data_IF_949952793050
#
_entry.id   IF_949952793050
#
_cell.length_a   1.000
_cell.length_b   1.000
_cell.length_c   1.000
_cell.angle_alpha   90.00
_cell.angle_beta   90.00
_cell.angle_gamma   90.00
#
_symmetry.space_group_name_H-M   'P 1'
#
loop_
_entity.id
_entity.type
_entity.pdbx_description
1 polymer ?
#
# COMPACT_ATOMS: atom_id res chain seq x y z
N UNK A 1 36.93 5.64 -13.61
CA UNK A 1 36.24 5.63 -12.71
C UNK A 1 35.55 4.35 -12.32
N UNK A 2 35.56 4.08 -10.75
CA UNK A 2 35.87 2.86 -10.54
C UNK A 2 34.26 2.10 -10.38
N UNK A 3 33.86 0.98 -10.48
CA UNK A 3 32.83 0.01 -10.72
C UNK A 3 32.09 0.09 -9.56
N UNK A 4 32.52 0.77 -7.88
CA UNK A 4 31.70 0.74 -7.15
C UNK A 4 31.21 1.93 -6.96
N UNK A 5 31.76 3.20 -7.63
CA UNK A 5 31.03 4.26 -7.43
C UNK A 5 29.54 4.23 -8.81
N UNK A 6 29.75 3.52 -9.66
CA UNK A 6 28.62 3.01 -10.31
C UNK A 6 27.45 2.36 -9.82
N UNK A 7 27.52 1.40 -8.85
CA UNK A 7 27.22 0.40 -8.16
C UNK A 7 26.46 1.45 -7.05
N UNK A 8 27.42 2.00 -6.63
CA UNK A 8 26.70 3.29 -5.49
C UNK A 8 25.68 4.04 -5.95
N UNK A 9 25.96 4.84 -6.76
CA UNK A 9 25.23 5.66 -7.48
C UNK A 9 23.54 5.18 -7.59
N UNK A 10 23.90 3.91 -8.41
CA UNK A 10 22.75 2.61 -8.84
C UNK A 10 21.52 2.33 -7.40
N UNK A 11 22.12 2.16 -6.34
CA UNK A 11 21.68 1.93 -5.14
C UNK A 11 20.79 3.39 -4.53
N UNK A 12 21.28 4.43 -4.20
CA UNK A 12 21.46 5.81 -3.90
C UNK A 12 19.81 5.76 -4.62
N UNK A 13 20.35 5.99 -6.10
CA UNK A 13 18.61 6.00 -6.79
C UNK A 13 17.69 5.12 -6.80
N UNK A 14 18.26 3.45 -6.49
CA UNK A 14 16.87 2.91 -5.36
C UNK A 14 16.31 3.30 -3.97
N UNK A 15 16.88 3.96 -3.37
CA UNK A 15 16.68 4.35 -1.98
C UNK A 15 15.87 5.53 -2.14
N UNK A 16 16.10 6.38 -2.99
CA UNK A 16 15.68 7.73 -3.01
C UNK A 16 14.38 7.59 -3.38
N UNK A 17 13.34 6.56 -4.64
CA UNK A 17 12.40 6.18 -5.37
C UNK A 17 11.60 5.41 -4.10
N UNK A 18 12.24 4.29 -3.12
CA UNK A 18 11.84 3.93 -1.65
C UNK A 18 11.27 5.37 -1.02
N UNK A 19 12.15 6.22 -0.64
CA UNK A 19 11.98 7.47 0.48
C UNK A 19 10.65 8.05 -0.72
N UNK A 20 10.91 8.39 -1.86
CA UNK A 20 9.43 9.11 -2.15
C UNK A 20 8.05 8.74 -2.03
N UNK A 21 8.17 7.27 -2.36
CA UNK A 21 7.09 6.17 -2.05
C UNK A 21 6.37 6.60 -0.57
N UNK A 22 7.55 6.76 0.61
CA UNK A 22 7.10 6.56 1.52
C UNK A 22 6.60 8.24 1.95
N UNK A 23 6.93 9.03 0.84
CA UNK A 23 6.51 10.17 1.22
C UNK A 23 5.03 10.58 0.62
N UNK A 24 4.82 9.90 -0.72
CA UNK A 24 3.45 10.06 -0.86
C UNK A 24 2.45 8.83 -0.04
N UNK A 25 2.84 8.01 0.52
CA UNK A 25 1.92 7.14 1.78
C UNK A 25 1.87 8.30 3.10
N UNK A 26 2.94 9.01 3.38
CA UNK A 26 2.42 9.79 4.39
C UNK A 26 1.66 10.84 4.39
N UNK A 27 1.44 11.44 2.87
CA UNK A 27 0.16 12.44 2.79
C UNK A 27 -1.18 11.78 3.04
N UNK A 28 -1.44 10.82 2.52
CA UNK A 28 -2.38 10.00 2.98
C UNK A 28 -2.75 9.72 4.69
N UNK A 29 -2.20 9.61 5.54
CA UNK A 29 -2.17 8.95 6.70
C UNK A 29 -2.95 10.65 7.51
N UNK A 30 -3.87 10.65 7.78
CA UNK A 30 -4.40 11.82 8.62
C UNK A 30 -3.83 11.39 10.26
N UNK A 31 -3.68 13.15 10.35
CA UNK A 31 -2.46 12.98 11.83
C UNK A 31 -2.56 14.57 12.14
N UNK A 32 -2.84 14.41 13.62
CA UNK A 32 -3.21 16.10 13.98
C UNK A 32 -1.79 15.95 14.79
N UNK A 33 -1.05 17.50 14.47
CA UNK A 33 -0.90 18.55 13.82
C UNK A 33 -0.14 17.77 11.93
N UNK A 34 -1.94 18.05 10.59
CA UNK A 34 -1.11 17.62 9.79
C UNK A 34 0.43 17.28 9.37
N UNK A 35 1.04 18.42 10.11
CA UNK A 35 2.90 18.10 9.53
C UNK A 35 3.31 17.69 10.25
N UNK A 36 2.74 16.26 11.07
CA UNK A 36 3.31 15.37 12.08
C UNK A 36 4.73 14.92 11.82
N UNK A 37 5.85 15.03 11.68
CA UNK A 37 6.95 14.25 11.35
C UNK A 37 6.58 12.72 11.74
N UNK A 38 6.64 11.10 10.76
CA UNK A 38 6.73 10.14 10.91
C UNK A 38 7.79 9.61 10.60
N UNK A 39 8.44 8.28 11.68
CA UNK A 39 9.05 7.59 11.03
C UNK A 39 8.49 6.44 10.25
N UNK A 40 9.67 5.55 9.02
CA UNK A 40 8.71 4.74 8.26
C UNK A 40 8.13 3.20 9.03
N UNK A 41 8.66 3.30 10.49
CA UNK A 41 7.81 2.26 10.74
C UNK A 41 6.10 2.53 11.83
N UNK A 42 6.38 4.17 11.83
CA UNK A 42 4.87 4.49 12.07
C UNK A 42 3.63 4.48 10.59
N UNK A 43 4.70 5.31 9.52
CA UNK A 43 3.94 5.48 8.56
C UNK A 43 2.86 3.92 8.29
N UNK A 44 3.98 3.13 8.31
CA UNK A 44 3.93 1.75 8.10
C UNK A 44 2.20 1.12 8.83
N UNK A 45 2.37 1.18 10.34
CA UNK A 45 1.71 1.00 11.12
C UNK A 45 0.06 1.68 11.06
N UNK A 46 0.51 2.82 10.65
CA UNK A 46 -0.57 4.31 10.75
C UNK A 46 -1.89 3.38 8.82
N UNK A 47 -0.46 3.23 8.40
CA UNK A 47 -1.27 3.47 6.86
C UNK A 47 -1.80 2.01 7.25
N UNK A 48 -1.69 0.87 7.72
CA UNK A 48 -2.69 -0.44 8.09
C UNK A 48 -4.05 -0.12 9.06
N UNK A 49 -3.54 0.53 10.18
CA UNK A 49 -4.90 1.11 11.00
C UNK A 49 -6.36 2.34 9.92
N UNK A 50 -5.28 2.55 9.07
CA UNK A 50 -6.49 4.17 8.81
C UNK A 50 -7.08 2.86 7.46
N UNK A 51 -6.57 2.28 6.42
CA UNK A 51 -7.46 0.92 6.05
C UNK A 51 -7.99 0.23 6.40
N UNK A 52 -7.85 -0.17 7.77
CA UNK A 52 -8.86 -1.11 8.56
C UNK A 52 -10.53 -0.22 9.08
N UNK A 53 -9.77 1.22 9.13
CA UNK A 53 -10.52 2.22 9.84
C UNK A 53 -11.68 2.38 8.70
N UNK A 54 -10.77 2.72 7.19
CA UNK A 54 -11.95 3.18 6.41
C UNK A 54 -12.89 1.61 5.91
N UNK A 55 -12.52 0.36 5.70
CA UNK A 55 -13.11 -0.97 5.63
C UNK A 55 -14.45 -0.72 6.52
N UNK A 56 -13.90 -0.66 8.62
CA UNK A 56 -14.97 -0.16 9.49
C UNK A 56 -16.13 0.75 9.04
N UNK A 57 -15.70 1.97 8.46
CA UNK A 57 -16.66 3.33 8.12
C UNK A 57 -17.29 2.61 6.65
N UNK A 58 -17.02 1.59 6.32
CA UNK A 58 -18.01 1.45 4.97
C UNK A 58 -18.66 0.51 5.45
N UNK A 59 -18.24 -0.84 6.21
CA UNK A 59 -19.66 -1.97 6.87
C UNK A 59 -20.70 -1.53 7.26
N UNK A 60 -20.08 -0.65 8.71
CA UNK A 60 -21.23 0.15 9.25
C UNK A 60 -22.29 1.05 8.68
N UNK A 61 -22.13 1.83 7.28
CA UNK A 61 -23.31 2.27 6.62
C UNK A 61 -23.94 1.61 6.13
N UNK A 62 -22.84 0.16 5.54
CA UNK A 62 -23.74 -0.68 5.22
C UNK A 62 -24.91 -1.77 5.51
N UNK A 63 -25.05 -1.44 7.06
CA UNK A 63 -25.93 -2.01 7.33
C UNK A 63 -25.40 -3.97 8.22
N UNK A 64 -24.64 -3.84 7.40
CA UNK A 64 -23.78 -5.54 7.44
C UNK A 64 -22.96 -5.47 9.14
N UNK A 65 -23.22 -6.90 9.66
CA UNK A 65 -22.27 -7.30 11.05
C UNK A 65 -21.09 -7.57 10.96
N UNK A 66 -20.05 -6.52 11.20
CA UNK A 66 -18.74 -6.73 10.81
C UNK A 66 -17.98 -7.63 11.45
N UNK A 67 -17.33 -8.43 10.34
CA UNK A 67 -16.95 -9.70 10.76
C UNK A 67 -15.40 -9.07 10.97
N UNK A 68 -15.00 -9.03 12.49
CA UNK A 68 -14.02 -8.59 12.45
C UNK A 68 -12.61 -9.71 13.02
N UNK A 69 -12.13 -10.09 11.75
CA UNK A 69 -11.00 -10.20 11.34
C UNK A 69 -9.78 -9.97 11.10
N UNK A 70 -8.48 -9.74 11.10
CA UNK A 70 -7.83 -9.54 10.69
C UNK A 70 -7.52 -10.01 9.11
N UNK A 71 -7.96 -11.21 9.26
CA UNK A 71 -7.52 -12.29 7.80
C UNK A 71 -8.70 -11.89 6.81
N UNK A 72 -9.93 -11.67 7.22
CA UNK A 72 -11.01 -11.02 6.10
C UNK A 72 -10.76 -9.68 6.13
N UNK A 73 -9.62 -8.69 6.24
CA UNK A 73 -8.85 -7.57 5.85
C UNK A 73 -8.15 -8.29 4.51
N UNK A 74 -7.32 -9.28 5.17
CA UNK A 74 -6.04 -9.22 4.54
C UNK A 74 -6.54 -10.08 3.05
N UNK A 75 -7.64 -11.08 3.09
CA UNK A 75 -8.81 -11.24 2.13
C UNK A 75 -9.18 -10.65 1.47
N UNK A 76 -10.07 -9.24 1.76
CA UNK A 76 -10.70 -8.40 0.84
C UNK A 76 -9.45 -7.31 0.17
N UNK A 77 -8.34 -7.14 0.72
CA UNK A 77 -7.29 -6.37 0.36
C UNK A 77 -6.59 -7.27 -1.05
N UNK A 78 -6.49 -8.43 -0.56
CA UNK A 78 -6.01 -10.01 -1.75
C UNK A 78 -6.65 -9.69 -3.32
N UNK A 79 -8.35 -9.69 -2.38
CA UNK A 79 -9.16 -9.85 -3.51
C UNK A 79 -9.15 -8.37 -4.48
N UNK A 80 -9.02 -7.26 -3.71
CA UNK A 80 -9.36 -5.98 -4.61
C UNK A 80 -7.89 -6.01 -5.67
N UNK A 81 -6.43 -6.68 -4.73
CA UNK A 81 -5.23 -6.71 -6.01
C UNK A 81 -5.63 -7.28 -7.11
N UNK A 82 -6.62 -8.89 -7.12
CA UNK A 82 -6.68 -9.59 -8.02
C UNK A 82 -7.66 -9.14 -9.09
N UNK A 83 -8.69 -8.55 -8.31
CA UNK A 83 -9.47 -7.12 -9.45
C UNK A 83 -8.53 -6.97 -10.56
N UNK A 84 -7.58 -5.90 -10.01
CA UNK A 84 -6.46 -5.03 -10.47
C UNK A 84 -5.37 -5.66 -11.48
N UNK A 85 -5.57 -7.11 -11.41
CA UNK A 85 -4.64 -7.94 -12.71
C UNK A 85 -6.12 -8.16 -13.46
N UNK A 86 -6.18 -7.55 -14.42
CA UNK A 86 -6.66 -7.98 -15.59
C UNK A 86 -6.70 -9.84 -16.01
N UNK A 87 -7.90 -10.45 -16.91
CA UNK A 87 -7.23 -11.80 -17.03
C UNK A 87 -6.56 -11.69 -18.02
N UNK A 88 -5.93 -13.02 -18.12
CA UNK A 88 -5.02 -12.66 -18.75
C UNK A 88 -5.76 -13.12 -20.68
N UNK A 89 -5.31 -12.44 -21.76
CA UNK A 89 -5.93 -12.10 -22.44
C UNK A 89 -5.70 -13.75 -23.43
N UNK A 90 -6.98 -13.85 -23.47
CA UNK A 90 -7.22 -15.19 -24.23
C UNK A 90 -7.24 -14.98 -25.78
N UNK A 91 -5.89 -14.97 -26.82
CA UNK A 91 -5.65 -15.01 -28.14
C UNK A 91 -5.58 -16.47 -28.71
N UNK A 92 -4.80 -17.50 -26.94
CA UNK A 92 -4.37 -18.60 -27.46
C UNK A 92 -5.60 -19.46 -27.33
N UNK A 93 -6.27 -20.05 -28.83
CA UNK A 93 -6.27 -21.08 -29.38
C UNK A 93 -7.53 -20.73 -31.00
N UNK A 94 -6.65 -20.25 -31.75
CA UNK A 94 -6.87 -20.92 -33.37
C UNK A 94 -5.90 -21.58 -34.07
N UNK A 95 -5.74 -23.24 -33.57
CA UNK A 95 -5.57 -23.50 -34.74
C UNK A 95 -5.95 -25.02 -34.13
#
# INVERSE_FOLDING_TARGET
MTRKVFTNTRERWRQHNVNTAFAELRKLIPTHPPEKKLSKNEILRLAMRYINFLVQLLESQSGQPASHSPTALLTFLRGNMEQLQSPPHTWALTS
#
